data_IF_278397346611
#
_entry.id   IF_278397346611
#
_cell.length_a   1.000
_cell.length_b   1.000
_cell.length_c   1.000
_cell.angle_alpha   90.00
_cell.angle_beta   90.00
_cell.angle_gamma   90.00
#
_symmetry.space_group_name_H-M   'P 1'
#
loop_
_entity.id
_entity.type
_entity.pdbx_description
1 polymer ?
#
# COMPACT_ATOMS: atom_id res chain seq x y z
N UNK A 1 -21.45 27.59 -83.65
CA UNK A 1 -21.87 28.15 -82.55
C UNK A 1 -22.78 27.24 -81.72
N UNK A 2 -21.51 26.78 -81.04
CA UNK A 2 -21.77 25.52 -79.74
C UNK A 2 -21.69 26.41 -78.36
N UNK A 3 -22.75 26.64 -77.66
CA UNK A 3 -23.49 27.22 -76.47
C UNK A 3 -22.46 26.79 -75.78
N UNK A 4 -22.03 26.92 -74.55
CA UNK A 4 -20.94 26.43 -73.48
C UNK A 4 -21.48 27.42 -72.19
N UNK A 5 -22.62 26.36 -71.59
CA UNK A 5 -22.97 26.45 -70.44
C UNK A 5 -21.97 25.75 -69.27
N UNK A 6 -22.19 27.30 -68.64
CA UNK A 6 -21.14 27.07 -67.33
C UNK A 6 -21.74 26.59 -65.97
N UNK A 7 -21.90 25.16 -65.55
CA UNK A 7 -22.03 25.02 -63.98
C UNK A 7 -21.55 25.91 -63.01
N UNK A 8 -22.20 26.58 -62.39
CA UNK A 8 -22.36 27.00 -61.02
C UNK A 8 -22.17 26.50 -59.88
N UNK A 9 -20.87 26.34 -59.24
CA UNK A 9 -20.23 25.87 -58.37
C UNK A 9 -21.15 26.21 -56.59
N UNK A 10 -21.46 24.87 -56.09
CA UNK A 10 -22.29 24.89 -55.21
C UNK A 10 -21.51 25.84 -53.94
N UNK A 11 -21.99 26.69 -53.61
CA UNK A 11 -21.98 27.55 -52.41
C UNK A 11 -21.83 26.88 -51.29
N UNK A 12 -20.60 26.87 -50.51
CA UNK A 12 -20.07 26.40 -49.80
C UNK A 12 -20.53 27.01 -48.57
N UNK A 13 -21.44 26.41 -48.01
CA UNK A 13 -22.07 26.95 -46.23
C UNK A 13 -21.20 26.86 -45.48
N UNK A 14 -20.83 28.09 -44.90
CA UNK A 14 -19.72 28.24 -43.99
C UNK A 14 -20.62 27.72 -42.17
N UNK A 15 -20.79 26.47 -42.27
CA UNK A 15 -21.60 25.55 -40.75
C UNK A 15 -20.46 26.96 -39.61
N UNK A 16 -21.25 27.73 -39.01
CA UNK A 16 -20.84 28.41 -37.88
C UNK A 16 -20.78 27.30 -36.63
N UNK A 17 -19.60 27.18 -36.10
CA UNK A 17 -19.71 26.17 -35.31
C UNK A 17 -19.55 27.52 -33.88
N UNK A 18 -20.71 26.30 -33.26
CA UNK A 18 -21.53 27.44 -31.71
C UNK A 18 -20.54 27.27 -30.96
N UNK A 19 -19.73 28.39 -30.73
CA UNK A 19 -18.54 28.43 -29.46
C UNK A 19 -19.35 28.64 -28.28
N UNK A 20 -19.46 27.64 -27.77
CA UNK A 20 -19.70 27.64 -25.98
C UNK A 20 -18.79 28.66 -25.45
N UNK A 21 -19.05 29.63 -25.25
CA UNK A 21 -18.46 30.61 -24.28
C UNK A 21 -18.78 30.45 -22.71
N UNK A 22 -17.81 29.95 -21.64
CA UNK A 22 -17.78 29.62 -20.77
C UNK A 22 -18.03 31.02 -19.95
N UNK A 23 -18.55 32.02 -19.48
CA UNK A 23 -18.42 33.17 -18.97
C UNK A 23 -17.88 32.60 -17.54
N UNK A 24 -16.64 33.25 -17.09
CA UNK A 24 -15.96 32.67 -15.88
C UNK A 24 -15.97 34.12 -15.10
N UNK A 25 -16.75 33.99 -14.07
CA UNK A 25 -17.23 35.37 -13.02
C UNK A 25 -15.70 35.58 -12.71
N UNK A 26 -14.87 37.00 -12.46
CA UNK A 26 -13.49 37.10 -12.01
C UNK A 26 -13.53 37.43 -10.81
N UNK A 27 -14.62 37.07 -9.96
CA UNK A 27 -14.51 36.64 -8.66
C UNK A 27 -14.28 34.83 -8.10
N UNK A 28 -14.36 34.44 -9.02
CA UNK A 28 -14.29 32.66 -9.12
C UNK A 28 -13.17 32.38 -8.30
N UNK A 29 -13.38 31.52 -7.50
CA UNK A 29 -12.32 30.93 -6.72
C UNK A 29 -11.71 29.97 -7.63
N UNK A 30 -10.08 29.57 -7.78
CA UNK A 30 -9.65 28.24 -8.55
C UNK A 30 -10.65 27.18 -8.38
N UNK A 31 -11.06 26.28 -9.05
CA UNK A 31 -11.42 24.89 -8.30
C UNK A 31 -10.51 23.70 -8.12
N UNK A 32 -10.76 22.76 -7.59
CA UNK A 32 -10.19 21.94 -6.88
C UNK A 32 -11.04 20.39 -6.57
N UNK A 33 -10.14 19.43 -6.53
CA UNK A 33 -10.23 18.70 -5.89
C UNK A 33 -10.41 18.33 -4.34
N UNK A 34 -11.22 18.00 -3.71
CA UNK A 34 -11.57 17.80 -2.23
C UNK A 34 -11.22 15.70 -1.59
N UNK A 35 -10.72 14.87 -1.69
CA UNK A 35 -10.73 14.05 -1.15
C UNK A 35 -11.26 13.22 -0.11
N UNK A 36 -11.79 12.30 -0.42
CA UNK A 36 -13.28 11.61 0.10
C UNK A 36 -12.98 10.68 0.75
N UNK A 37 -12.54 9.75 0.00
CA UNK A 37 -11.71 8.45 0.41
C UNK A 37 -10.24 8.33 -0.38
N UNK A 38 -9.28 7.36 0.58
CA UNK A 38 -9.34 7.19 2.09
C UNK A 38 -9.45 8.92 2.84
N UNK A 39 -9.99 8.69 4.52
CA UNK A 39 -9.86 10.65 5.04
C UNK A 39 -7.89 10.79 5.28
N UNK A 40 -8.31 11.68 4.69
CA UNK A 40 -6.39 12.42 5.08
C UNK A 40 -6.18 12.66 6.42
N UNK A 41 -6.79 12.38 7.22
CA UNK A 41 -6.64 12.55 8.73
C UNK A 41 -5.98 11.58 9.07
N UNK A 42 -4.95 10.13 8.24
CA UNK A 42 -4.20 9.32 8.46
C UNK A 42 -3.39 8.91 7.15
N UNK A 43 -2.37 8.62 7.27
CA UNK A 43 -1.70 7.79 6.25
C UNK A 43 -2.13 6.76 6.22
N UNK A 44 -2.85 5.97 5.05
CA UNK A 44 -3.03 4.85 4.29
C UNK A 44 -2.63 3.97 4.01
N UNK A 45 -2.94 2.61 4.54
CA UNK A 45 -2.05 1.18 4.49
C UNK A 45 -2.41 0.56 3.63
N UNK A 46 -2.56 -0.17 1.97
CA UNK A 46 -3.02 -1.05 1.65
C UNK A 46 -1.86 -2.01 0.62
N UNK A 47 -2.15 -2.82 1.18
CA UNK A 47 -1.58 -4.26 0.75
C UNK A 47 -1.73 -4.47 -0.71
N UNK A 48 -0.74 -4.74 -1.60
CA UNK A 48 -0.51 -5.85 -2.58
C UNK A 48 -1.01 -6.98 -2.65
N UNK A 49 -1.96 -7.08 -2.83
CA UNK A 49 -2.74 -8.67 -2.44
C UNK A 49 -3.91 -8.82 -3.56
N UNK A 50 -4.25 -9.83 -3.80
CA UNK A 50 -5.46 -10.58 -5.12
C UNK A 50 -6.89 -10.40 -3.97
N UNK A 51 -7.87 -9.80 -4.80
CA UNK A 51 -9.18 -9.17 -4.34
C UNK A 51 -9.11 -7.84 -3.76
N UNK A 52 -8.33 -7.20 -3.70
CA UNK A 52 -8.17 -6.41 -2.69
C UNK A 52 -7.22 -4.91 -3.74
N UNK A 53 -8.58 -4.49 -4.04
CA UNK A 53 -8.61 -3.35 -4.75
C UNK A 53 -8.72 -2.00 -4.18
N UNK A 54 -7.92 -1.05 -4.37
CA UNK A 54 -8.07 0.33 -3.27
C UNK A 54 -8.94 1.09 -3.76
N UNK A 55 -9.76 2.11 -3.52
CA UNK A 55 -10.79 2.88 -4.03
C UNK A 55 -10.13 4.05 -3.62
N UNK A 56 -9.76 5.07 -4.25
CA UNK A 56 -9.83 6.32 -4.05
C UNK A 56 -11.28 7.36 -4.63
N UNK A 57 -11.62 8.07 -3.73
CA UNK A 57 -12.81 8.94 -3.90
C UNK A 57 -12.46 10.62 -3.58
N UNK A 58 -13.00 11.30 -4.46
CA UNK A 58 -13.13 12.97 -3.99
C UNK A 58 -14.16 13.35 -4.59
N UNK A 59 -14.68 14.61 -4.24
CA UNK A 59 -15.21 15.85 -4.72
C UNK A 59 -15.19 16.85 -5.14
N UNK A 60 -15.43 17.34 -6.24
CA UNK A 60 -14.71 18.96 -7.15
C UNK A 60 -15.68 19.71 -6.48
N UNK A 61 -14.15 20.71 -6.72
CA UNK A 61 -15.26 22.14 -5.84
C UNK A 61 -14.63 23.32 -6.28
N UNK A 62 -15.65 24.62 -6.67
CA UNK A 62 -15.68 25.36 -7.18
C UNK A 62 -14.38 25.35 -8.89
N UNK A 63 -14.63 23.96 -9.63
CA UNK A 63 -14.77 23.84 -10.87
C UNK A 63 -15.71 24.20 -11.87
N UNK A 64 -15.66 25.53 -12.96
CA UNK A 64 -16.73 25.68 -13.39
C UNK A 64 -16.55 25.50 -14.77
N UNK A 65 -15.29 24.75 -15.22
CA UNK A 65 -14.86 24.51 -16.72
C UNK A 65 -15.12 22.58 -16.30
N UNK A 66 -15.93 22.03 -16.94
CA UNK A 66 -15.59 20.54 -16.95
C UNK A 66 -14.22 20.13 -17.45
N UNK A 67 -13.54 19.34 -16.86
CA UNK A 67 -12.29 18.82 -17.97
C UNK A 67 -13.10 17.54 -18.67
N UNK A 68 -12.53 17.72 -20.03
CA UNK A 68 -12.48 16.30 -21.09
C UNK A 68 -12.16 14.70 -20.54
N UNK A 69 -10.57 15.12 -19.41
CA UNK A 69 -10.20 13.55 -19.39
C UNK A 69 -9.70 14.57 -17.74
N UNK A 70 -9.50 13.05 -16.33
CA UNK A 70 -8.57 13.45 -15.65
C UNK A 70 -7.00 12.39 -15.47
N UNK A 71 -6.33 12.82 -14.86
CA UNK A 71 -5.44 11.63 -15.58
C UNK A 71 -5.13 11.92 -13.54
N UNK A 72 -5.00 10.27 -13.56
CA UNK A 72 -4.38 9.91 -11.47
C UNK A 72 -2.95 9.18 -11.65
N UNK A 73 -2.40 9.55 -11.15
CA UNK A 73 -1.03 8.82 -11.01
C UNK A 73 -0.37 8.82 -9.68
N UNK A 74 0.15 7.73 -9.44
CA UNK A 74 0.74 7.77 -7.91
C UNK A 74 2.46 8.02 -8.36
N UNK A 75 2.73 8.91 -7.51
CA UNK A 75 4.07 9.41 -7.18
C UNK A 75 4.63 8.49 -6.51
N UNK A 76 6.04 7.95 -6.29
CA UNK A 76 6.41 6.59 -4.98
C UNK A 76 7.57 7.69 -4.86
N UNK A 77 7.97 7.87 -3.34
CA UNK A 77 9.10 8.56 -3.16
C UNK A 77 10.49 7.94 -3.74
N UNK A 78 10.23 6.78 -4.42
CA UNK A 78 11.72 6.31 -5.18
C UNK A 78 11.99 7.72 -6.60
N UNK A 79 10.90 8.33 -6.98
CA UNK A 79 10.43 9.49 -7.99
C UNK A 79 10.10 8.57 -8.81
N UNK A 80 9.57 7.21 -8.90
CA UNK A 80 8.90 6.86 -9.77
C UNK A 80 7.36 7.24 -9.69
N UNK A 81 6.97 7.13 -11.44
CA UNK A 81 5.22 7.49 -11.64
C UNK A 81 4.41 6.54 -12.00
N UNK A 82 3.46 6.04 -11.37
CA UNK A 82 2.77 5.03 -11.91
C UNK A 82 1.44 5.16 -12.86
N UNK A 83 0.70 4.92 -13.38
CA UNK A 83 -0.78 5.02 -13.62
C UNK A 83 -1.40 4.09 -12.65
N UNK A 84 -2.69 5.39 -12.66
CA UNK A 84 -3.68 4.80 -11.30
C UNK A 84 -5.14 4.42 -12.13
N UNK A 85 -5.19 3.30 -11.44
CA UNK A 85 -6.72 2.84 -12.38
C UNK A 85 -6.88 1.67 -13.34
N UNK A 86 -7.41 1.47 -14.30
CA UNK A 86 -7.50 0.53 -14.85
C UNK A 86 -7.27 0.97 -16.11
N UNK A 87 -7.52 2.17 -16.48
CA UNK A 87 -7.32 2.66 -17.96
C UNK A 87 -6.00 3.34 -18.51
N UNK A 88 -4.82 2.88 -17.27
CA UNK A 88 -3.59 3.41 -17.33
C UNK A 88 -3.47 5.16 -16.80
N UNK A 89 -4.11 5.23 -15.95
CA UNK A 89 -4.10 6.45 -15.10
C UNK A 89 -5.03 7.66 -16.18
N UNK A 90 -5.94 7.37 -17.20
CA UNK A 90 -6.56 8.62 -17.48
C UNK A 90 -8.10 7.67 -17.89
N UNK A 91 -9.11 8.69 -16.78
CA UNK A 91 -10.40 8.63 -16.55
C UNK A 91 -11.16 9.42 -16.95
N UNK A 92 -12.45 9.39 -17.67
CA UNK A 92 -13.87 10.47 -17.60
C UNK A 92 -13.15 11.95 -16.86
N UNK A 93 -13.17 13.17 -17.44
CA UNK A 93 -13.38 14.34 -16.52
C UNK A 93 -14.12 14.92 -16.05
N UNK A 94 -15.49 13.96 -15.59
CA UNK A 94 -16.69 13.92 -15.09
C UNK A 94 -16.38 13.24 -12.94
N UNK A 95 -15.82 12.45 -13.36
CA UNK A 95 -15.10 10.53 -12.48
C UNK A 95 -14.73 11.49 -11.05
N UNK A 96 -15.73 10.88 -10.14
CA UNK A 96 -15.24 11.35 -8.58
C UNK A 96 -14.90 10.04 -7.91
N UNK A 97 -14.42 9.23 -8.58
CA UNK A 97 -13.62 8.19 -7.86
C UNK A 97 -13.24 6.87 -8.97
N UNK A 98 -11.88 6.56 -8.58
CA UNK A 98 -11.19 5.45 -9.24
C UNK A 98 -10.88 4.19 -8.64
N UNK A 99 -10.72 3.09 -8.84
CA UNK A 99 -11.02 1.43 -8.77
C UNK A 99 -8.85 1.39 -8.99
N UNK A 100 -8.46 0.98 -7.96
CA UNK A 100 -7.01 0.65 -8.59
C UNK A 100 -6.69 -0.71 -8.09
N UNK A 101 -6.36 -1.87 -8.73
CA UNK A 101 -6.16 -2.94 -8.58
C UNK A 101 -4.61 -3.47 -8.46
N UNK A 102 -4.04 -3.10 -7.27
CA UNK A 102 -2.75 -3.66 -7.31
C UNK A 102 -1.83 -4.70 -7.97
N UNK A 103 -2.56 -5.54 -7.52
CA UNK A 103 -2.08 -7.26 -7.83
C UNK A 103 -2.33 -7.25 -9.44
N UNK A 104 -3.61 -7.18 -9.84
CA UNK A 104 -3.88 -6.92 -10.85
C UNK A 104 -2.22 -6.02 -12.20
N UNK A 105 -2.46 -5.00 -11.94
CA UNK A 105 -0.99 -4.25 -12.17
C UNK A 105 0.13 -4.70 -12.21
N UNK A 106 0.27 -4.78 -10.94
CA UNK A 106 1.72 -6.06 -10.79
C UNK A 106 2.17 -7.25 -11.91
N UNK A 107 1.31 -8.01 -11.79
CA UNK A 107 0.65 -9.00 -12.88
C UNK A 107 0.54 -8.74 -14.50
N UNK A 108 0.28 -7.47 -14.65
CA UNK A 108 0.82 -6.72 -15.82
C UNK A 108 1.98 -6.24 -16.34
N UNK A 109 2.95 -5.69 -14.72
CA UNK A 109 3.87 -4.64 -15.21
C UNK A 109 4.44 -5.71 -14.29
N UNK A 110 5.14 -7.55 -14.72
CA UNK A 110 6.18 -7.96 -14.09
C UNK A 110 7.33 -7.17 -14.06
N UNK A 111 8.01 -6.67 -15.10
CA UNK A 111 9.07 -5.69 -15.29
C UNK A 111 9.35 -4.71 -14.56
N UNK A 112 8.45 -4.28 -13.81
CA UNK A 112 8.30 -2.73 -12.82
C UNK A 112 7.74 -2.62 -12.20
N UNK A 113 7.43 -4.00 -11.14
CA UNK A 113 6.57 -3.91 -9.94
C UNK A 113 6.37 -2.80 -8.91
N UNK A 114 5.35 -2.35 -8.63
CA UNK A 114 4.65 -1.31 -7.18
C UNK A 114 6.48 -1.52 -6.16
N UNK A 115 6.42 -0.86 -6.25
CA UNK A 115 7.17 -0.74 -5.12
C UNK A 115 7.03 -0.88 -3.73
N UNK A 116 7.32 -1.17 -2.55
CA UNK A 116 6.83 -1.38 -0.93
C UNK A 116 7.51 -0.22 -0.53
N UNK A 117 6.60 1.22 -0.92
CA UNK A 117 7.16 2.54 -0.09
C UNK A 117 6.05 3.67 -0.25
N UNK A 118 6.03 4.60 0.39
CA UNK A 118 4.67 5.91 0.43
C UNK A 118 4.39 6.33 -1.17
N UNK A 119 3.79 6.49 -1.43
CA UNK A 119 3.49 7.17 -2.63
C UNK A 119 2.21 8.82 -1.87
N UNK A 120 2.67 9.09 -3.39
CA UNK A 120 1.35 10.77 -3.39
C UNK A 120 0.74 10.49 -4.24
N UNK A 121 -0.33 10.42 -4.14
CA UNK A 121 -1.67 10.77 -5.17
C UNK A 121 -1.89 11.98 -6.09
N UNK A 122 -1.13 11.93 -7.37
CA UNK A 122 -1.46 13.38 -7.91
C UNK A 122 -2.69 13.01 -9.20
N UNK A 123 -4.16 14.30 -9.20
CA UNK A 123 -5.36 14.09 -9.91
C UNK A 123 -4.78 15.65 -10.45
N UNK A 124 -4.69 15.49 -11.71
CA UNK A 124 -4.72 16.45 -12.46
C UNK A 124 -5.68 16.23 -13.99
N UNK A 125 -6.12 17.58 -14.51
CA UNK A 125 -7.20 17.66 -15.71
C UNK A 125 -6.24 17.82 -17.15
N UNK A 126 -6.90 18.32 -17.82
CA UNK A 126 -6.54 18.78 -19.40
C UNK A 126 -5.49 20.25 -19.17
N UNK A 127 -5.14 20.82 -18.69
CA UNK A 127 -4.48 21.79 -17.84
C UNK A 127 -3.28 21.37 -17.72
N UNK A 128 -2.77 20.04 -17.85
CA UNK A 128 -1.71 19.23 -17.19
C UNK A 128 -1.56 19.19 -15.80
N UNK A 129 -0.47 18.14 -14.88
CA UNK A 129 0.05 18.28 -13.71
C UNK A 129 0.79 19.59 -12.86
N UNK A 130 1.28 20.62 -14.05
CA UNK A 130 2.08 21.95 -13.53
C UNK A 130 1.18 22.91 -14.42
N UNK A 131 -0.06 22.88 -14.03
CA UNK A 131 -1.01 24.08 -14.44
C UNK A 131 -1.18 25.06 -13.45
N UNK A 132 -0.91 26.10 -13.92
CA UNK A 132 -1.11 27.63 -12.91
C UNK A 132 -2.66 27.65 -12.79
N UNK A 133 -2.64 27.94 -11.35
CA UNK A 133 -4.02 28.25 -11.06
C UNK A 133 -4.72 29.23 -11.39
N UNK A 134 -5.95 28.53 -12.25
CA UNK A 134 -7.12 29.55 -12.91
C UNK A 134 -7.98 29.72 -12.16
N UNK A 135 -9.25 30.72 -12.11
CA UNK A 135 -10.11 30.61 -11.51
C UNK A 135 -11.11 29.75 -13.17
N UNK A 136 -12.21 28.92 -11.84
CA UNK A 136 -12.79 27.92 -12.51
C UNK A 136 -12.49 27.03 -13.12
N UNK A 137 -11.26 26.91 -13.03
CA UNK A 137 -10.31 25.71 -13.54
C UNK A 137 -9.98 24.94 -12.30
N UNK A 138 -9.91 23.74 -13.16
CA UNK A 138 -9.38 22.40 -11.51
C UNK A 138 -7.63 22.54 -11.58
N UNK A 139 -7.17 22.58 -10.22
CA UNK A 139 -5.99 22.55 -9.76
C UNK A 139 -5.58 21.16 -10.10
N UNK A 140 -3.98 21.12 -9.88
CA UNK A 140 -3.72 20.17 -9.82
C UNK A 140 -3.52 19.18 -8.04
N UNK A 141 -3.86 18.77 -7.49
CA UNK A 141 -4.26 17.62 -6.35
C UNK A 141 -2.85 16.79 -6.34
N UNK A 142 -1.94 16.87 -5.01
CA UNK A 142 -1.23 16.38 -4.38
C UNK A 142 -1.65 15.59 -3.27
N UNK A 143 -2.42 16.38 -2.24
CA UNK A 143 -2.66 15.99 -0.89
C UNK A 143 -2.88 14.69 -0.19
N UNK A 144 -2.70 13.80 -0.93
CA UNK A 144 -3.02 12.47 -0.62
C UNK A 144 -1.57 11.55 -0.66
N UNK A 145 -1.43 11.00 0.85
CA UNK A 145 -0.17 10.31 0.93
C UNK A 145 -1.10 8.85 1.07
N UNK A 146 -0.19 7.96 0.77
CA UNK A 146 -0.35 6.37 0.79
C UNK A 146 0.88 5.65 1.13
N UNK A 147 0.49 4.39 1.58
CA UNK A 147 1.69 3.60 1.60
C UNK A 147 1.40 2.06 0.63
N UNK A 148 2.32 1.68 0.38
CA UNK A 148 2.05 0.17 -0.01
C UNK A 148 2.93 -0.90 0.16
N UNK A 149 2.13 -2.10 0.68
CA UNK A 149 3.44 -3.23 1.29
C UNK A 149 2.78 -4.62 0.55
N UNK A 150 3.51 -5.32 0.04
CA UNK A 150 3.23 -6.80 0.42
C UNK A 150 3.11 -7.60 1.46
N UNK A 151 2.43 -8.90 1.63
CA UNK A 151 2.06 -9.39 2.33
C UNK A 151 3.07 -10.31 2.72
N UNK A 152 3.86 -10.58 3.72
CA UNK A 152 4.68 -11.85 3.40
C UNK A 152 3.71 -13.17 3.91
N UNK A 153 4.20 -14.17 3.24
CA UNK A 153 3.52 -15.30 3.27
C UNK A 153 3.75 -15.68 4.78
N UNK A 154 2.53 -16.26 5.06
CA UNK A 154 2.28 -17.06 7.21
C UNK A 154 2.82 -18.25 6.56
N UNK A 155 4.28 -18.66 7.14
CA UNK A 155 4.73 -19.62 7.45
C UNK A 155 4.52 -20.47 8.32
N UNK A 156 3.22 -21.75 8.50
CA UNK A 156 2.80 -22.20 9.95
C UNK A 156 3.85 -22.37 10.85
N UNK A 157 3.92 -22.35 12.04
CA UNK A 157 4.53 -22.23 13.33
C UNK A 157 5.27 -24.09 13.16
N UNK A 158 4.59 -24.93 12.71
CA UNK A 158 4.28 -26.21 12.27
C UNK A 158 5.68 -26.56 11.12
N UNK A 159 5.80 -25.96 10.93
CA UNK A 159 6.89 -25.58 9.26
C UNK A 159 8.26 -25.37 9.97
N UNK A 160 8.45 -25.58 11.31
CA UNK A 160 10.16 -25.26 12.31
C UNK A 160 10.69 -24.29 12.82
N UNK A 161 9.53 -23.56 12.94
CA UNK A 161 10.10 -22.62 14.27
C UNK A 161 10.28 -23.41 15.31
N UNK A 162 11.26 -24.52 15.90
CA UNK A 162 12.13 -24.55 17.05
C UNK A 162 12.65 -23.20 17.89
N UNK A 163 12.10 -23.36 18.83
CA UNK A 163 12.81 -22.05 19.66
C UNK A 163 14.04 -22.98 20.34
N UNK A 164 15.25 -22.86 19.71
CA UNK A 164 16.33 -22.99 20.48
C UNK A 164 16.54 -23.54 21.99
N UNK A 165 15.63 -22.17 22.71
CA UNK A 165 15.69 -22.23 24.12
C UNK A 165 14.69 -23.09 24.84
N UNK A 166 12.71 -22.94 24.04
CA UNK A 166 11.89 -23.30 24.80
C UNK A 166 12.02 -24.91 24.94
N UNK A 167 12.46 -25.62 24.35
CA UNK A 167 12.52 -27.09 24.36
C UNK A 167 13.55 -27.56 25.04
N UNK A 168 14.53 -26.60 25.38
CA UNK A 168 15.85 -27.36 26.49
C UNK A 168 16.18 -27.63 27.74
N UNK A 169 15.45 -26.64 28.69
CA UNK A 169 15.10 -26.78 30.13
C UNK A 169 15.24 -28.32 31.09
N UNK A 170 15.86 -29.37 30.52
CA UNK A 170 15.92 -30.38 31.15
C UNK A 170 17.07 -31.39 30.11
N UNK A 171 17.80 -31.18 28.93
CA UNK A 171 18.89 -31.57 28.00
C UNK A 171 20.05 -30.63 28.39
N UNK A 172 20.08 -29.38 28.50
CA UNK A 172 21.24 -28.84 28.93
C UNK A 172 21.44 -28.58 29.84
N UNK A 173 20.48 -29.28 31.09
CA UNK A 173 21.02 -29.19 32.54
C UNK A 173 21.66 -30.58 32.99
N UNK A 174 21.19 -31.80 31.86
CA UNK A 174 21.76 -33.42 31.78
C UNK A 174 23.42 -33.42 31.70
N UNK A 175 23.74 -32.46 30.34
CA UNK A 175 25.10 -32.14 29.86
C UNK A 175 25.95 -31.10 30.44
N UNK A 176 25.11 -30.33 31.35
CA UNK A 176 26.11 -29.55 32.50
C UNK A 176 26.94 -30.05 33.35
N UNK A 177 28.40 -29.75 33.50
CA UNK A 177 28.79 -30.67 34.84
C UNK A 177 28.70 -30.39 35.98
N UNK A 178 28.46 -29.46 36.59
CA UNK A 178 27.98 -29.02 37.28
C UNK A 178 26.39 -30.01 38.45
N UNK A 179 25.52 -30.19 37.50
CA UNK A 179 24.52 -31.36 37.82
C UNK A 179 24.83 -32.58 38.12
N UNK A 180 25.87 -33.16 37.21
CA UNK A 180 26.68 -34.84 37.57
C UNK A 180 27.54 -34.27 39.29
N UNK A 181 28.17 -33.39 39.22
CA UNK A 181 28.82 -32.78 40.75
C UNK A 181 27.48 -32.98 41.73
N UNK A 182 26.65 -32.22 41.50
CA UNK A 182 25.82 -32.32 42.95
C UNK A 182 24.90 -33.84 42.93
N UNK A 183 24.55 -34.17 41.79
CA UNK A 183 24.31 -35.78 42.18
C UNK A 183 25.25 -37.07 42.63
N UNK A 184 26.39 -36.29 42.69
CA UNK A 184 27.15 -37.01 43.21
C UNK A 184 27.62 -37.45 44.42
N UNK A 185 27.90 -35.63 44.98
CA UNK A 185 27.66 -35.82 46.16
C UNK A 185 26.53 -36.13 47.14
N UNK A 186 25.24 -36.17 46.48
CA UNK A 186 24.36 -36.34 47.43
C UNK A 186 24.33 -37.85 47.23
N UNK A 187 24.60 -38.61 46.65
CA UNK A 187 25.20 -40.34 46.77
C UNK A 187 25.72 -40.38 47.83
N UNK A 188 26.90 -39.74 48.11
CA UNK A 188 28.23 -39.91 48.94
C UNK A 188 27.39 -39.29 50.43
N UNK A 189 26.82 -38.22 50.49
CA UNK A 189 26.11 -37.83 51.81
C UNK A 189 25.02 -39.19 52.11
N UNK A 190 24.29 -39.33 51.33
CA UNK A 190 23.38 -40.64 51.23
C UNK A 190 24.07 -41.98 51.97
N UNK A 191 25.20 -42.43 51.52
CA UNK A 191 25.48 -43.91 51.92
C UNK A 191 26.30 -43.45 53.00
N UNK A 192 27.16 -42.40 53.15
CA UNK A 192 27.83 -41.90 54.47
C UNK A 192 27.11 -41.70 55.49
N UNK A 193 25.60 -41.08 55.44
CA UNK A 193 24.63 -41.33 56.26
C UNK A 193 24.27 -42.34 57.30
N UNK A 194 23.79 -43.50 55.70
CA UNK A 194 23.29 -44.72 56.14
C UNK A 194 24.23 -45.79 56.85
N UNK A 195 25.83 -45.75 56.72
CA UNK A 195 27.10 -45.97 56.94
C UNK A 195 26.97 -46.25 58.77
N UNK A 196 26.94 -44.71 59.06
CA UNK A 196 26.32 -44.53 60.18
C UNK A 196 25.73 -44.92 61.33
N UNK A 197 24.09 -44.44 60.42
CA UNK A 197 23.32 -45.03 60.89
C UNK A 197 23.28 -46.68 61.60
N UNK A 198 23.95 -47.35 60.31
CA UNK A 198 24.19 -48.90 60.79
C UNK A 198 25.16 -49.04 61.68
N UNK A 199 25.90 -48.36 61.79
CA UNK A 199 27.58 -49.06 62.68
C UNK A 199 26.86 -48.27 64.12
N UNK A 200 25.55 -47.65 64.46
CA UNK A 200 25.55 -46.86 65.71
C UNK A 200 24.15 -48.27 65.87
N UNK A 201 23.49 -48.60 64.97
CA UNK A 201 22.38 -50.19 65.52
C UNK A 201 23.39 -51.10 65.71
N UNK A 202 24.65 -51.20 65.70
CA UNK A 202 25.37 -52.41 66.04
C UNK A 202 25.93 -51.84 66.98
N UNK A 203 26.55 -51.06 67.63
CA UNK A 203 26.68 -50.48 68.85
C UNK A 203 25.99 -50.53 70.32
N UNK A 204 24.67 -50.32 69.80
CA UNK A 204 23.58 -50.42 70.85
C UNK A 204 22.95 -52.26 70.75
N UNK A 205 23.55 -52.66 70.31
CA UNK A 205 23.03 -54.24 70.74
C UNK A 205 24.75 -55.46 71.31
N UNK A 206 25.47 -54.47 71.79
CA UNK A 206 26.39 -55.02 72.56
C UNK A 206 26.55 -53.72 73.79
N UNK A 207 25.84 -53.88 74.89
CA UNK A 207 25.83 -53.23 76.13
C UNK A 207 24.65 -53.89 76.75
#
# INVERSE_FOLDING_TARGET
MQKIERKRSPSVRYSSSSSSSISIPQTAAAGGITLTQPPQTSTSFYKIASGQPITFGWNFTSVLVNNTHLTVSAICDNGNTYPVGPTDGVIAGTATSVVWDLYSYNQAHSNTPLAQASYTLNIWGDLGRNAARAPGYMSPNTALKFALYTPQPYTPISSGWQCTGCSGSVSAYAAHPAFAGIIATLVIMLITGFGLLRNFSRFAMTS
#
